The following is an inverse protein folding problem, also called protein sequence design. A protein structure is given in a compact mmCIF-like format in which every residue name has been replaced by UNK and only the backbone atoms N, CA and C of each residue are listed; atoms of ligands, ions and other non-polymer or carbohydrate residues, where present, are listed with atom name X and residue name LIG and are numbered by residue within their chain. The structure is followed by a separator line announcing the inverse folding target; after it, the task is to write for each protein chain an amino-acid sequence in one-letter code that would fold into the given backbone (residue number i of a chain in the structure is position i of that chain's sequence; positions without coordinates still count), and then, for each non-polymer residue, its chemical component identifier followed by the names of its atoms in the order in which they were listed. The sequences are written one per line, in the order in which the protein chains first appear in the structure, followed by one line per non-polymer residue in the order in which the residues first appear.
data_IF_679078467312
#
_entry.id   IF_679078467312
#
_cell.length_a   1.000
_cell.length_b   1.000
_cell.length_c   1.000
_cell.angle_alpha   90.00
_cell.angle_beta   90.00
_cell.angle_gamma   90.00
#
_symmetry.space_group_name_H-M   'P 1'
#
loop_
_entity.id
_entity.type
_entity.pdbx_description
1 polymer ?
#
# COMPACT_ATOMS: atom_id res chain seq x y z
N UNK A 1 -18.94 -9.95 9.04
CA UNK A 1 -17.00 -10.31 9.32
C UNK A 1 -16.91 -8.78 9.25
N UNK A 2 -15.85 -8.55 10.17
CA UNK A 2 -15.08 -7.70 9.95
C UNK A 2 -14.22 -7.79 8.36
N UNK A 3 -14.39 -6.93 7.25
CA UNK A 3 -13.62 -6.75 6.16
C UNK A 3 -12.20 -6.63 6.79
N UNK A 4 -10.82 -6.89 5.66
CA UNK A 4 -9.57 -7.44 6.05
C UNK A 4 -9.37 -6.42 4.31
N UNK A 5 -8.42 -5.19 4.57
CA UNK A 5 -7.44 -4.60 3.32
C UNK A 5 -6.43 -5.94 3.05
N UNK A 6 -6.35 -6.13 2.19
CA UNK A 6 -4.99 -6.49 1.59
C UNK A 6 -4.38 -4.96 0.54
N UNK A 7 -3.12 -5.20 1.16
CA UNK A 7 -2.23 -4.05 0.50
C UNK A 7 -1.00 -4.26 0.33
N UNK A 8 -0.64 -4.27 -0.94
CA UNK A 8 0.78 -4.47 -2.13
C UNK A 8 1.60 -3.26 -2.01
N UNK A 9 2.15 -3.02 -1.47
CA UNK A 9 3.16 -1.42 -1.90
C UNK A 9 3.98 -2.69 -2.98
N UNK A 10 4.37 -1.96 -4.60
CA UNK A 10 4.77 -2.21 -5.12
C UNK A 10 6.15 -0.95 -5.32
N UNK A 11 7.47 -1.21 -6.01
CA UNK A 11 8.40 -0.63 -6.23
C UNK A 11 7.99 0.77 -7.46
N UNK A 12 6.61 0.47 -8.26
CA UNK A 12 5.63 1.15 -9.63
C UNK A 12 4.72 0.57 -9.79
N UNK A 13 4.04 0.47 -8.90
CA UNK A 13 2.50 0.39 -8.54
C UNK A 13 2.55 -0.27 -6.96
N UNK A 14 1.18 0.22 -6.36
CA UNK A 14 0.91 0.02 -5.12
C UNK A 14 -0.67 -0.07 -4.97
N UNK A 15 -1.29 -1.71 -4.66
CA UNK A 15 -2.04 -2.15 -4.85
C UNK A 15 -3.21 -1.96 -3.94
N UNK A 16 -4.65 -2.45 -3.35
CA UNK A 16 -5.36 -2.73 -2.35
C UNK A 16 -6.54 -3.74 -3.46
N UNK A 17 -7.08 -4.29 -2.20
CA UNK A 17 -8.16 -5.32 -2.48
C UNK A 17 -8.71 -5.89 -0.79
N UNK A 18 -10.00 -5.65 -1.28
CA UNK A 18 -11.16 -6.24 -0.10
C UNK A 18 -12.02 -7.27 -0.76
N UNK A 19 -12.38 -8.37 -0.16
CA UNK A 19 -13.22 -9.77 -0.58
C UNK A 19 -14.37 -9.30 0.90
N UNK A 20 -15.23 -9.02 -0.17
CA UNK A 20 -17.13 -8.73 0.04
C UNK A 20 -17.57 -10.22 0.03
N UNK A 21 -17.99 -10.91 1.28
CA UNK A 21 -18.55 -12.28 1.07
C UNK A 21 -18.30 -13.51 0.10
N UNK A 22 -19.56 -13.56 -0.49
CA UNK A 22 -19.32 -15.06 -1.07
C UNK A 22 -18.79 -14.57 -2.14
N UNK A 23 -18.94 -13.55 -3.26
CA UNK A 23 -18.46 -13.39 -4.56
C UNK A 23 -17.99 -12.00 -4.86
N UNK A 24 -17.42 -11.61 -3.92
CA UNK A 24 -17.38 -9.43 -4.08
C UNK A 24 -15.98 -9.38 -4.05
N UNK A 25 -15.30 -8.54 -5.06
CA UNK A 25 -14.10 -7.85 -4.66
C UNK A 25 -14.22 -7.07 -5.15
N UNK A 26 -13.33 -6.18 -4.57
CA UNK A 26 -13.45 -4.71 -4.89
C UNK A 26 -11.64 -4.84 -4.97
N UNK A 27 -10.79 -4.20 -6.05
CA UNK A 27 -9.59 -3.97 -6.38
C UNK A 27 -9.17 -2.51 -6.83
N UNK A 28 -8.27 -1.78 -6.30
CA UNK A 28 -7.53 -0.81 -6.16
C UNK A 28 -6.03 -0.83 -6.51
N UNK A 29 -5.81 -0.28 -8.04
CA UNK A 29 -4.48 -0.28 -8.20
C UNK A 29 -4.11 1.29 -8.26
N UNK A 30 -3.29 1.75 -8.25
CA UNK A 30 -2.50 3.05 -8.38
C UNK A 30 -1.05 2.78 -9.35
N UNK A 31 -0.85 3.45 -10.20
CA UNK A 31 0.78 3.07 -11.11
C UNK A 31 1.33 4.70 -9.78
N UNK A 32 2.58 4.07 -9.18
CA UNK A 32 3.22 4.76 -8.70
C UNK A 32 4.71 4.43 -8.84
N UNK A 33 5.56 5.01 -9.32
CA UNK A 33 6.84 4.89 -9.60
C UNK A 33 8.11 5.33 -8.05
N UNK A 34 8.15 4.74 -7.13
CA UNK A 34 8.53 4.72 -6.03
C UNK A 34 10.35 5.79 -5.98
N UNK A 35 10.53 5.25 -7.47
CA UNK A 35 12.17 5.76 -7.76
C UNK A 35 12.23 7.33 -7.99
N UNK A 36 10.79 7.74 -8.27
CA UNK A 36 10.66 9.46 -8.46
C UNK A 36 10.42 10.07 -7.52
N UNK A 37 9.54 9.68 -6.72
CA UNK A 37 8.66 10.54 -5.41
C UNK A 37 8.70 9.99 -4.38
N UNK A 38 9.70 9.25 -3.75
CA UNK A 38 9.62 8.21 -2.34
C UNK A 38 8.94 8.79 -1.37
N UNK A 39 8.67 10.45 -1.46
CA UNK A 39 8.28 11.13 -0.49
C UNK A 39 6.64 10.97 -0.68
N UNK A 40 6.01 10.56 -1.72
CA UNK A 40 4.91 10.56 -2.13
C UNK A 40 4.14 9.05 -1.79
N UNK A 41 4.68 8.07 -1.16
CA UNK A 41 3.95 7.05 -0.73
C UNK A 41 3.55 7.23 0.34
N UNK A 42 3.07 8.06 1.45
CA UNK A 42 2.56 8.02 2.43
C UNK A 42 0.57 8.55 1.97
N UNK A 43 0.73 9.37 0.84
CA UNK A 43 -0.41 10.00 0.07
C UNK A 43 -1.01 8.75 -0.71
N UNK A 44 -0.50 7.80 -1.72
CA UNK A 44 -0.55 7.37 -2.35
C UNK A 44 -1.15 5.78 -1.79
N UNK A 45 -0.59 5.31 -0.38
CA UNK A 45 -1.37 4.61 0.28
C UNK A 45 -2.56 4.71 0.86
N UNK A 46 -2.69 5.76 1.55
CA UNK A 46 -4.22 6.74 1.50
C UNK A 46 -5.17 7.11 0.82
N UNK A 47 -4.60 7.45 -0.40
CA UNK A 47 -5.34 7.25 -1.53
C UNK A 47 -6.10 5.54 -1.84
N UNK A 48 -4.89 5.08 -2.11
CA UNK A 48 -5.55 3.59 -2.84
C UNK A 48 -6.52 2.97 -1.41
N UNK A 49 -6.08 3.03 -0.21
CA UNK A 49 -6.59 2.52 0.67
C UNK A 49 -8.00 2.77 0.99
N UNK A 50 -8.16 4.39 0.73
CA UNK A 50 -9.20 5.31 0.61
C UNK A 50 -10.56 4.70 -0.14
N UNK A 51 -10.02 4.74 -1.44
CA UNK A 51 -10.85 3.98 -2.36
C UNK A 51 -11.55 3.10 -2.04
N UNK A 52 -11.35 1.94 -1.45
CA UNK A 52 -11.86 0.78 -0.97
C UNK A 52 -12.83 1.02 0.18
N UNK A 53 -13.42 2.44 0.31
CA UNK A 53 -14.49 2.79 1.88
C UNK A 53 -14.56 1.87 2.81
N UNK A 54 -13.60 1.20 3.54
CA UNK A 54 -13.41 0.49 4.84
C UNK A 54 -12.78 0.99 5.73
N UNK A 55 -13.57 2.13 6.14
CA UNK A 55 -12.94 2.85 7.04
C UNK A 55 -13.03 1.90 7.90
N UNK A 56 -11.82 1.85 8.99
CA UNK A 56 -11.44 1.38 10.58
C UNK A 56 -10.90 -0.21 10.16
N UNK A 57 -11.07 -0.73 8.78
CA UNK A 57 -10.73 -2.40 8.69
C UNK A 57 -9.01 -2.71 8.76
N UNK A 58 -8.79 -3.41 9.45
CA UNK A 58 -7.65 -4.09 9.79
C UNK A 58 -6.79 -4.20 8.07
N UNK A 59 -5.75 -3.72 7.89
CA UNK A 59 -4.71 -3.95 6.95
C UNK A 59 -3.69 -5.00 6.95
N UNK A 60 -3.55 -5.39 6.09
CA UNK A 60 -3.27 -6.61 6.24
C UNK A 60 -1.58 -6.39 4.67
N UNK A 61 -0.63 -6.12 4.57
CA UNK A 61 -0.18 -5.28 4.10
C UNK A 61 1.40 -6.32 3.91
N UNK A 62 2.08 -6.85 2.39
CA UNK A 62 2.91 -6.78 1.95
C UNK A 62 4.13 -5.80 0.90
N UNK A 63 5.19 -5.69 1.00
CA UNK A 63 5.79 -5.32 -0.02
C UNK A 63 6.91 -5.64 -0.51
N UNK A 64 7.37 -4.88 -1.80
CA UNK A 64 8.26 -5.11 -2.92
C UNK A 64 9.17 -3.77 -3.28
N UNK A 65 8.66 -3.17 -2.86
CA UNK A 65 8.93 -1.69 -2.79
C UNK A 65 10.82 -1.34 -2.55
N UNK A 66 10.62 -1.91 -1.32
CA UNK A 66 12.24 -2.15 -0.33
C UNK A 66 13.30 -2.26 -1.06
N UNK A 67 13.34 -3.07 -2.32
CA UNK A 67 14.19 -2.71 -3.52
C UNK A 67 14.70 -1.75 -4.45
N UNK A 68 13.61 -0.67 -4.60
CA UNK A 68 13.67 0.13 -5.93
C UNK A 68 15.04 0.84 -5.94
N UNK A 69 15.45 1.21 -6.64
CA UNK A 69 16.63 2.35 -7.00
C UNK A 69 16.80 3.69 -6.01
N UNK A 70 15.83 3.74 -5.47
CA UNK A 70 16.06 5.01 -3.84
C UNK A 70 16.17 4.69 -3.21
N UNK A 71 16.69 3.45 -2.53
CA UNK A 71 17.19 3.38 -1.32
C UNK A 71 18.57 3.10 -1.27
N UNK A 72 19.56 3.13 -0.45
CA UNK A 72 20.77 2.63 -0.49
C UNK A 72 21.08 1.26 0.31
N UNK A 73 19.63 0.84 0.94
CA UNK A 73 19.76 -0.89 1.10
C UNK A 73 18.25 -1.31 1.56
N UNK A 74 18.02 -2.55 1.55
CA UNK A 74 16.89 -3.38 2.01
C UNK A 74 16.19 -2.86 3.19
N UNK A 75 16.91 -2.47 4.04
CA UNK A 75 17.03 -2.01 5.59
C UNK A 75 16.00 -0.59 5.10
N UNK A 76 16.45 0.28 4.93
CA UNK A 76 15.71 1.48 4.56
C UNK A 76 14.79 1.33 3.28
N UNK A 77 14.40 1.18 2.43
CA UNK A 77 13.50 0.93 2.18
C UNK A 77 12.46 0.34 2.37
N UNK A 78 12.68 -0.87 3.64
CA UNK A 78 11.58 -1.38 4.26
C UNK A 78 10.98 -0.47 5.34
N UNK A 79 11.75 0.60 6.10
CA UNK A 79 11.80 1.49 7.11
C UNK A 79 10.87 2.69 6.56
N UNK A 80 11.26 2.92 5.45
CA UNK A 80 10.40 4.16 4.25
C UNK A 80 9.13 3.63 4.14
N UNK A 81 8.86 2.60 3.73
CA UNK A 81 7.38 1.74 3.60
C UNK A 81 6.81 1.65 4.81
N UNK A 82 7.38 1.26 6.26
CA UNK A 82 6.63 1.20 6.83
C UNK A 82 6.31 2.72 7.75
N UNK A 83 7.52 3.49 7.44
CA UNK A 83 6.67 4.72 8.17
C UNK A 83 5.80 5.43 7.13
N UNK A 84 5.76 5.33 5.88
CA UNK A 84 4.70 5.68 4.87
C UNK A 84 3.58 5.09 5.56
N UNK A 85 3.36 3.79 5.53
CA UNK A 85 2.13 2.84 6.34
C UNK A 85 1.15 3.72 7.84
N UNK A 86 3.03 3.99 8.52
CA UNK A 86 2.57 4.19 10.06
C UNK A 86 1.59 5.56 9.62
N UNK A 87 2.14 6.76 8.71
CA UNK A 87 1.22 7.62 8.48
C UNK A 87 -0.29 7.69 7.50
N UNK A 88 -0.15 6.96 6.72
CA UNK A 88 -1.32 6.65 6.03
C UNK A 88 -2.68 6.19 6.51
N UNK A 89 -2.50 5.00 7.03
CA UNK A 89 -3.26 4.32 8.19
C UNK A 89 -4.18 4.67 9.22
#
# INVERSE_FOLDING_TARGET
MLSVIGLDVGGANTKAAVVEGDDGLQIVSEPFEVWREPSAMAGVIADVVGRLDRGGAPVAMTTTAELVDAFASKREGVLHVLAAAEEAL
#
